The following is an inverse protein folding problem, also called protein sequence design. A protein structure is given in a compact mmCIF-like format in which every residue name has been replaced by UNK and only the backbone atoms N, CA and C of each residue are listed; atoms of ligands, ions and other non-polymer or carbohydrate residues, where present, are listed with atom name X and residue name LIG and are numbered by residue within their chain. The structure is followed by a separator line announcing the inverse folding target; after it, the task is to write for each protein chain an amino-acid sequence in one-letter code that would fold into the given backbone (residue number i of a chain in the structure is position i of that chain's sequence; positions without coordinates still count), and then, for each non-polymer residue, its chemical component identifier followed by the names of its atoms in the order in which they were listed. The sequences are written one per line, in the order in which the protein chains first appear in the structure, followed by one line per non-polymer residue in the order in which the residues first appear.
data_IF_350359653238
#
_entry.id   IF_350359653238
#
_cell.length_a   1.000
_cell.length_b   1.000
_cell.length_c   1.000
_cell.angle_alpha   90.00
_cell.angle_beta   90.00
_cell.angle_gamma   90.00
#
_symmetry.space_group_name_H-M   'P 1'
#
loop_
_entity.id
_entity.type
_entity.pdbx_description
1 polymer ?
#
# COMPACT_ATOMS: atom_id res chain seq x y z
N UNK A 1 -37.41 -39.34 67.34
CA UNK A 1 -36.26 -39.62 66.67
C UNK A 1 -36.12 -40.92 66.04
N UNK A 2 -35.97 -40.35 64.99
CA UNK A 2 -35.92 -41.12 63.22
C UNK A 2 -34.53 -41.86 62.98
N UNK A 3 -34.31 -42.90 62.98
CA UNK A 3 -33.37 -43.93 62.87
C UNK A 3 -32.93 -43.40 61.42
N UNK A 4 -31.85 -42.93 61.03
CA UNK A 4 -31.25 -43.37 59.48
C UNK A 4 -30.41 -44.41 59.63
N UNK A 5 -30.96 -45.15 58.65
CA UNK A 5 -29.86 -46.63 58.33
C UNK A 5 -29.04 -46.04 57.20
N UNK A 6 -27.63 -45.85 57.04
CA UNK A 6 -26.75 -45.92 55.92
C UNK A 6 -27.09 -46.94 54.96
N UNK A 7 -27.32 -46.73 53.91
CA UNK A 7 -27.12 -48.06 53.38
C UNK A 7 -26.36 -48.30 52.22
N UNK A 8 -25.31 -49.12 52.39
CA UNK A 8 -23.57 -49.06 52.16
C UNK A 8 -24.23 -49.33 50.09
N UNK A 9 -23.72 -48.66 49.50
CA UNK A 9 -24.27 -48.98 47.81
C UNK A 9 -22.92 -49.54 47.65
N UNK A 10 -22.73 -50.35 46.60
CA UNK A 10 -21.43 -50.94 45.67
C UNK A 10 -21.40 -49.97 45.21
N UNK A 11 -20.40 -49.04 44.72
CA UNK A 11 -19.90 -48.07 43.14
C UNK A 11 -20.43 -48.90 42.36
N UNK A 12 -21.41 -47.95 41.25
CA UNK A 12 -21.70 -48.40 40.05
C UNK A 12 -20.05 -48.76 39.23
N UNK A 13 -20.35 -49.59 38.51
CA UNK A 13 -19.64 -50.58 38.11
C UNK A 13 -19.14 -49.15 36.71
N UNK A 14 -17.63 -49.13 36.59
CA UNK A 14 -16.82 -48.08 35.56
C UNK A 14 -17.30 -48.69 34.36
N UNK A 15 -17.24 -47.28 33.29
CA UNK A 15 -17.22 -48.26 32.27
C UNK A 15 -16.07 -49.09 31.81
N UNK A 16 -14.69 -48.57 31.87
CA UNK A 16 -13.82 -49.29 32.08
C UNK A 16 -13.73 -51.01 32.17
N UNK A 17 -14.16 -51.02 33.90
CA UNK A 17 -14.71 -52.40 33.58
C UNK A 17 -15.76 -53.28 33.54
N UNK A 18 -16.93 -52.37 33.18
CA UNK A 18 -17.84 -53.02 32.13
C UNK A 18 -16.95 -53.69 31.13
N UNK A 19 -16.60 -52.63 29.88
CA UNK A 19 -15.77 -53.22 28.57
C UNK A 19 -14.59 -54.65 28.97
N UNK A 20 -13.82 -54.08 29.97
CA UNK A 20 -13.28 -55.50 30.34
C UNK A 20 -13.47 -57.02 30.72
N UNK A 21 -14.78 -56.25 31.35
CA UNK A 21 -15.63 -57.69 31.75
C UNK A 21 -16.12 -58.50 30.66
N UNK A 22 -16.91 -57.35 29.73
CA UNK A 22 -17.72 -57.79 28.60
C UNK A 22 -16.62 -58.34 27.59
N UNK A 23 -15.17 -58.21 27.40
CA UNK A 23 -13.99 -58.61 26.66
C UNK A 23 -13.72 -59.76 27.03
N UNK A 24 -13.74 -60.30 28.16
CA UNK A 24 -13.25 -61.51 28.65
C UNK A 24 -14.59 -62.22 28.37
N UNK A 25 -15.64 -61.92 28.49
CA UNK A 25 -16.36 -62.92 28.45
C UNK A 25 -16.83 -63.57 27.51
N UNK A 26 -16.26 -62.79 26.32
CA UNK A 26 -16.17 -63.19 24.76
C UNK A 26 -14.69 -63.78 24.60
N UNK A 27 -14.37 -63.83 25.49
CA UNK A 27 -13.00 -64.45 25.04
C UNK A 27 -11.94 -64.00 24.27
N UNK A 28 -12.11 -62.56 23.86
CA UNK A 28 -11.64 -61.79 23.21
C UNK A 28 -10.27 -60.77 23.50
N UNK A 29 -9.12 -61.22 22.76
CA UNK A 29 -7.63 -60.42 23.55
C UNK A 29 -7.93 -58.95 22.72
N UNK A 30 -6.69 -58.37 23.56
CA UNK A 30 -7.11 -56.82 22.93
C UNK A 30 -6.11 -56.65 22.02
N UNK A 31 -5.14 -57.20 21.49
CA UNK A 31 -4.13 -56.64 20.47
C UNK A 31 -5.20 -57.55 19.49
N UNK A 32 -6.75 -58.21 18.88
CA UNK A 32 -7.30 -58.91 18.32
C UNK A 32 -8.37 -57.82 18.13
N UNK A 33 -9.07 -57.40 19.18
CA UNK A 33 -9.84 -56.38 19.08
C UNK A 33 -9.36 -54.89 18.44
N UNK A 34 -7.87 -54.48 18.83
CA UNK A 34 -7.08 -53.13 18.56
C UNK A 34 -6.53 -53.47 17.21
N UNK A 35 -6.46 -54.25 16.42
CA UNK A 35 -6.27 -54.75 15.06
C UNK A 35 -7.68 -54.40 14.14
N UNK A 36 -8.65 -55.15 14.70
CA UNK A 36 -9.86 -54.89 14.34
C UNK A 36 -10.89 -53.40 13.93
N UNK A 37 -10.58 -52.47 15.06
CA UNK A 37 -11.47 -51.60 14.92
C UNK A 37 -10.69 -50.44 15.04
N UNK A 38 -8.73 -50.62 14.56
CA UNK A 38 -7.99 -49.52 13.86
C UNK A 38 -7.65 -48.75 15.12
N UNK A 39 -7.67 -49.14 16.67
CA UNK A 39 -7.47 -48.24 17.42
C UNK A 39 -5.98 -48.64 18.13
N UNK A 40 -5.48 -47.97 19.09
CA UNK A 40 -3.75 -48.44 19.47
C UNK A 40 -4.38 -49.16 20.67
N UNK A 41 -3.61 -50.39 21.25
CA UNK A 41 -4.05 -50.65 22.05
C UNK A 41 -3.71 -50.40 23.39
N UNK A 42 -2.58 -49.55 23.27
CA UNK A 42 -2.69 -48.20 24.59
C UNK A 42 -3.85 -47.68 24.83
N UNK A 43 -4.46 -47.59 24.36
CA UNK A 43 -5.95 -46.50 24.13
C UNK A 43 -6.63 -47.34 24.48
N UNK A 44 -6.66 -48.62 24.19
CA UNK A 44 -8.17 -49.85 24.68
C UNK A 44 -7.69 -49.89 26.03
N UNK A 45 -6.40 -50.10 26.63
CA UNK A 45 -6.00 -50.83 27.81
C UNK A 45 -6.26 -49.56 28.88
N UNK A 46 -5.61 -48.39 28.45
CA UNK A 46 -6.11 -47.20 28.98
C UNK A 46 -7.79 -46.97 29.29
N UNK A 47 -8.45 -47.33 28.65
CA UNK A 47 -10.16 -47.48 28.90
C UNK A 47 -10.78 -48.12 29.31
N UNK A 48 -10.13 -49.36 29.65
CA UNK A 48 -10.44 -50.36 30.58
C UNK A 48 -10.25 -50.33 31.89
N UNK A 49 -8.90 -49.54 32.05
CA UNK A 49 -7.89 -49.46 33.18
C UNK A 49 -8.77 -47.72 33.60
N UNK A 50 -9.34 -47.38 32.86
CA UNK A 50 -9.42 -45.45 33.66
C UNK A 50 -8.65 -44.82 33.63
N UNK A 51 -7.36 -45.07 32.69
CA UNK A 51 -6.46 -43.76 33.04
C UNK A 51 -6.69 -42.77 31.42
N UNK A 52 -7.32 -41.87 32.47
CA UNK A 52 -7.76 -41.14 31.23
C UNK A 52 -6.65 -40.26 30.51
N UNK A 53 -5.69 -39.80 31.34
CA UNK A 53 -4.49 -39.28 31.24
C UNK A 53 -3.52 -39.44 30.00
N UNK A 54 -4.29 -40.70 29.57
CA UNK A 54 -2.89 -41.86 28.31
C UNK A 54 -4.22 -42.06 27.37
N UNK A 55 -5.33 -40.94 27.53
CA UNK A 55 -6.00 -41.28 25.81
C UNK A 55 -5.86 -40.02 25.26
N UNK A 56 -6.25 -39.70 24.05
CA UNK A 56 -5.67 -38.11 23.18
C UNK A 56 -6.33 -37.42 23.75
N UNK A 57 -6.01 -36.04 23.68
CA UNK A 57 -5.87 -34.68 24.06
C UNK A 57 -7.75 -34.07 23.31
N UNK A 58 -8.34 -34.97 22.48
CA UNK A 58 -9.28 -34.77 21.59
C UNK A 58 -10.66 -35.53 21.94
N UNK A 59 -11.57 -34.84 22.44
CA UNK A 59 -13.25 -34.90 22.73
C UNK A 59 -13.57 -36.13 21.78
N UNK A 60 -13.38 -36.00 20.34
CA UNK A 60 -13.57 -36.47 19.43
C UNK A 60 -13.28 -38.19 18.84
N UNK A 61 -11.90 -37.88 19.52
CA UNK A 61 -10.86 -39.24 19.13
C UNK A 61 -11.35 -39.99 20.81
N UNK A 62 -11.46 -39.36 22.04
CA UNK A 62 -11.91 -40.63 22.79
C UNK A 62 -13.33 -40.93 22.34
N UNK A 63 -14.34 -40.24 22.39
CA UNK A 63 -15.62 -40.69 21.81
C UNK A 63 -15.21 -42.00 20.43
N UNK A 64 -15.12 -41.58 19.30
CA UNK A 64 -14.43 -42.51 18.47
C UNK A 64 -14.26 -43.63 19.18
N UNK A 65 -13.04 -43.69 20.14
CA UNK A 65 -12.86 -45.10 20.39
C UNK A 65 -13.28 -45.38 21.53
N UNK A 66 -14.45 -45.27 22.37
CA UNK A 66 -14.97 -45.67 22.88
C UNK A 66 -16.46 -46.69 22.42
N UNK A 67 -16.36 -45.46 21.47
CA UNK A 67 -17.90 -45.97 20.47
C UNK A 67 -17.45 -47.53 19.62
N UNK A 68 -16.47 -47.49 18.73
CA UNK A 68 -15.83 -47.92 18.39
C UNK A 68 -15.70 -49.41 18.81
N UNK A 69 -15.37 -49.73 20.12
CA UNK A 69 -15.13 -50.56 21.22
C UNK A 69 -16.26 -51.25 21.23
N UNK A 70 -17.36 -50.03 21.89
CA UNK A 70 -18.68 -50.23 22.68
C UNK A 70 -19.44 -51.20 21.39
N UNK A 71 -19.46 -51.05 20.34
CA UNK A 71 -19.70 -51.55 18.98
C UNK A 71 -19.05 -53.25 18.96
N UNK A 72 -17.99 -53.37 18.95
CA UNK A 72 -17.12 -54.72 18.72
C UNK A 72 -17.22 -55.30 19.38
N UNK A 73 -18.11 -55.17 20.96
CA UNK A 73 -18.71 -55.69 22.29
C UNK A 73 -19.91 -56.26 22.22
N UNK A 74 -20.84 -55.39 21.21
CA UNK A 74 -22.30 -55.44 21.05
C UNK A 74 -22.74 -54.74 22.31
N UNK A 75 -22.09 -53.76 22.93
CA UNK A 75 -22.76 -53.18 23.96
C UNK A 75 -23.64 -51.17 23.51
N UNK A 76 -24.29 -51.22 24.24
CA UNK A 76 -24.22 -49.77 23.56
C UNK A 76 -23.59 -48.42 23.63
N UNK A 77 -23.10 -48.37 22.68
CA UNK A 77 -22.49 -47.26 22.77
C UNK A 77 -22.30 -45.70 23.45
N UNK A 78 -24.12 -45.20 23.08
CA UNK A 78 -24.27 -43.70 23.46
C UNK A 78 -24.63 -44.10 24.88
N UNK A 79 -24.93 -45.25 25.71
CA UNK A 79 -25.43 -45.13 26.91
C UNK A 79 -23.63 -45.00 27.37
N UNK A 80 -22.85 -46.03 27.19
CA UNK A 80 -20.91 -45.66 27.38
C UNK A 80 -20.63 -44.46 27.21
N UNK A 81 -20.61 -43.68 26.19
CA UNK A 81 -20.33 -42.30 26.22
C UNK A 81 -20.96 -41.31 27.21
N UNK A 82 -22.12 -41.19 27.92
CA UNK A 82 -22.88 -40.79 28.48
C UNK A 82 -22.38 -40.61 30.29
N UNK A 83 -22.25 -42.49 30.27
CA UNK A 83 -21.78 -42.75 31.65
C UNK A 83 -20.15 -42.70 31.68
N UNK A 84 -19.30 -42.20 30.41
CA UNK A 84 -17.76 -42.36 30.38
C UNK A 84 -17.46 -40.69 31.07
N UNK A 85 -18.47 -39.76 30.34
CA UNK A 85 -18.37 -38.32 30.48
C UNK A 85 -18.51 -38.36 31.88
N UNK A 86 -19.58 -39.01 32.77
CA UNK A 86 -20.39 -38.87 33.92
C UNK A 86 -19.06 -38.82 34.68
N UNK A 87 -18.41 -40.12 34.83
CA UNK A 87 -17.13 -40.30 35.82
C UNK A 87 -15.73 -39.28 35.23
N UNK A 88 -16.21 -38.71 34.67
CA UNK A 88 -15.19 -38.04 34.41
C UNK A 88 -13.89 -38.54 33.17
N UNK A 89 -14.38 -38.85 32.42
CA UNK A 89 -13.38 -39.36 31.17
C UNK A 89 -12.46 -37.88 30.66
N UNK A 90 -13.66 -37.06 30.08
CA UNK A 90 -12.85 -35.77 29.49
C UNK A 90 -12.72 -34.23 30.40
N UNK A 91 -12.54 -34.73 31.63
CA UNK A 91 -12.03 -33.92 32.28
C UNK A 91 -10.80 -33.60 32.92
N UNK A 92 -10.00 -33.95 32.26
CA UNK A 92 -8.64 -33.22 31.71
C UNK A 92 -8.22 -32.71 30.38
N UNK A 93 -9.14 -32.72 29.78
CA UNK A 93 -9.34 -31.85 28.56
C UNK A 93 -10.02 -30.58 28.48
N UNK A 94 -9.36 -29.67 28.58
CA UNK A 94 -8.79 -28.49 28.86
C UNK A 94 -9.50 -28.23 27.15
N UNK A 95 -10.87 -27.90 26.69
CA UNK A 95 -11.48 -26.92 25.59
C UNK A 95 -10.87 -25.56 25.17
N UNK A 96 -9.30 -25.66 25.25
CA UNK A 96 -9.23 -24.48 24.56
C UNK A 96 -9.26 -24.59 23.43
N UNK A 97 -10.65 -24.15 22.57
CA UNK A 97 -10.72 -23.57 21.35
C UNK A 97 -9.22 -22.29 21.65
N UNK A 98 -8.54 -22.43 20.93
CA UNK A 98 -7.82 -20.60 20.34
C UNK A 98 -9.09 -19.82 19.91
N UNK A 99 -9.85 -19.17 20.83
CA UNK A 99 -10.57 -18.39 20.38
C UNK A 99 -9.92 -16.45 19.95
N UNK A 100 -8.64 -17.17 19.02
CA UNK A 100 -7.82 -16.40 18.25
C UNK A 100 -8.95 -15.77 17.14
N UNK A 101 -9.87 -15.27 17.18
CA UNK A 101 -10.58 -14.70 15.89
C UNK A 101 -9.48 -14.03 15.28
N UNK A 102 -8.97 -14.73 14.10
CA UNK A 102 -8.08 -13.63 13.59
C UNK A 102 -8.51 -12.35 12.92
N UNK A 103 -7.69 -11.37 13.74
CA UNK A 103 -8.30 -10.12 13.70
C UNK A 103 -8.38 -9.63 11.91
N UNK A 104 -9.91 -9.90 11.38
CA UNK A 104 -10.24 -9.57 10.21
C UNK A 104 -10.28 -8.25 9.71
N UNK A 105 -9.00 -7.97 9.52
CA UNK A 105 -8.10 -6.02 8.62
C UNK A 105 -9.51 -5.96 7.73
N UNK A 106 -10.00 -5.47 7.94
CA UNK A 106 -11.08 -4.96 6.81
C UNK A 106 -10.45 -3.93 6.20
N UNK A 107 -10.08 -4.37 4.66
CA UNK A 107 -9.74 -3.49 3.77
C UNK A 107 -10.87 -2.39 3.49
N UNK A 108 -11.59 -2.07 4.04
CA UNK A 108 -12.39 -1.46 3.24
C UNK A 108 -12.51 0.03 3.13
N UNK A 109 -11.57 0.58 3.87
CA UNK A 109 -10.77 1.89 3.48
C UNK A 109 -9.76 1.94 2.32
N UNK A 110 -8.97 1.09 1.81
CA UNK A 110 -7.84 1.07 0.81
C UNK A 110 -8.41 1.11 -0.34
N UNK A 111 -9.46 1.21 -0.57
CA UNK A 111 -9.94 1.56 -2.13
C UNK A 111 -10.48 3.05 -2.22
N UNK A 112 -11.15 3.40 -1.11
CA UNK A 112 -11.26 4.75 -0.91
C UNK A 112 -9.57 5.55 -0.89
N UNK A 113 -8.56 5.19 -0.42
CA UNK A 113 -7.37 5.78 -0.11
C UNK A 113 -6.48 6.05 -1.77
N UNK A 114 -7.17 4.63 -2.20
CA UNK A 114 -5.91 4.28 -3.57
C UNK A 114 -6.84 5.51 -4.67
N UNK A 115 -8.23 5.27 -4.92
CA UNK A 115 -9.30 6.30 -5.54
C UNK A 115 -8.37 8.00 -4.83
N UNK A 116 -8.88 8.46 -3.93
CA UNK A 116 -8.32 9.44 -3.23
C UNK A 116 -6.97 10.11 -3.54
N UNK A 117 -5.63 9.09 -3.36
CA UNK A 117 -4.56 9.06 -4.19
C UNK A 117 -4.53 9.08 -5.50
N UNK A 118 -5.43 8.59 -6.23
CA UNK A 118 -5.32 9.02 -7.70
C UNK A 118 -6.07 10.13 -8.03
N UNK A 119 -7.07 10.78 -7.57
CA UNK A 119 -7.17 11.87 -7.64
C UNK A 119 -6.19 13.00 -7.48
N UNK A 120 -5.67 13.17 -6.01
CA UNK A 120 -4.79 14.06 -5.40
C UNK A 120 -3.33 13.76 -6.81
N UNK A 121 -3.33 13.09 -7.27
CA UNK A 121 -1.65 12.43 -8.00
C UNK A 121 -2.10 13.14 -9.12
N UNK A 122 -3.94 13.14 -10.12
CA UNK A 122 -3.59 13.70 -11.19
C UNK A 122 -4.26 15.33 -11.45
N UNK A 123 -4.29 16.07 -10.06
CA UNK A 123 -4.33 17.57 -9.54
C UNK A 123 -3.05 17.71 -9.17
N UNK A 124 -2.08 17.03 -9.00
CA UNK A 124 -0.83 17.50 -8.94
C UNK A 124 0.10 17.66 -10.16
N UNK A 125 -0.32 16.29 -11.31
CA UNK A 125 0.19 16.64 -12.63
C UNK A 125 -0.18 17.59 -13.26
N UNK A 126 -1.71 18.05 -13.11
CA UNK A 126 -2.45 18.99 -13.70
C UNK A 126 -1.62 20.61 -13.40
N UNK A 127 -1.55 20.31 -12.00
CA UNK A 127 -0.93 22.28 -11.93
C UNK A 127 0.53 22.18 -11.53
N UNK A 128 1.38 21.02 -12.06
CA UNK A 128 2.87 21.03 -12.45
C UNK A 128 2.61 21.42 -13.81
N UNK A 129 2.01 20.84 -14.80
CA UNK A 129 1.99 21.19 -16.12
C UNK A 129 1.47 22.91 -16.29
N UNK A 130 0.05 23.11 -15.47
CA UNK A 130 0.05 24.50 -15.38
C UNK A 130 1.00 25.68 -14.86
N UNK A 131 1.95 25.18 -13.78
CA UNK A 131 2.96 25.82 -13.39
C UNK A 131 3.79 25.83 -14.40
N UNK A 132 4.68 25.05 -15.01
CA UNK A 132 5.34 24.74 -16.10
C UNK A 132 4.92 25.44 -17.45
N UNK A 133 3.61 25.67 -17.57
CA UNK A 133 3.24 26.26 -19.21
C UNK A 133 2.90 27.91 -18.53
N UNK A 134 2.82 28.11 -17.61
CA UNK A 134 2.53 29.50 -17.33
C UNK A 134 4.35 30.42 -17.72
N UNK A 135 5.16 29.32 -16.44
CA UNK A 135 6.80 29.78 -16.27
C UNK A 135 7.13 30.28 -17.72
N UNK A 136 6.84 29.11 -18.66
CA UNK A 136 7.29 29.80 -20.30
C UNK A 136 7.08 31.30 -20.98
N UNK A 137 5.44 31.49 -20.04
CA UNK A 137 4.74 32.87 -20.60
C UNK A 137 4.87 33.86 -19.97
N UNK A 138 5.84 33.79 -18.95
CA UNK A 138 6.32 34.65 -17.65
C UNK A 138 7.52 35.06 -18.18
N UNK A 139 8.99 34.21 -18.40
CA UNK A 139 9.54 34.68 -19.10
C UNK A 139 10.15 35.73 -20.27
N UNK A 140 11.18 37.40 -19.99
CA UNK A 140 10.74 37.94 -21.20
C UNK A 140 11.79 37.16 -22.01
N UNK A 141 11.69 38.24 -23.39
CA UNK A 141 11.94 37.70 -24.29
C UNK A 141 14.33 38.05 -24.19
N UNK A 142 14.85 36.89 -24.72
CA UNK A 142 16.13 37.34 -24.95
C UNK A 142 16.19 38.56 -25.52
N UNK A 143 17.34 39.78 -25.62
CA UNK A 143 17.69 40.77 -26.48
C UNK A 143 19.07 40.79 -25.65
N UNK A 144 20.15 40.45 -27.02
CA UNK A 144 21.51 41.12 -26.30
C UNK A 144 22.08 42.41 -27.78
N UNK A 145 22.11 43.32 -27.39
CA UNK A 145 22.68 44.60 -28.46
C UNK A 145 23.98 44.33 -28.64
N UNK A 146 25.00 44.29 -29.96
CA UNK A 146 26.40 44.37 -29.81
C UNK A 146 26.75 45.14 -30.49
N UNK A 147 26.08 46.20 -30.87
CA UNK A 147 26.27 47.43 -31.85
C UNK A 147 25.31 48.37 -31.48
N UNK A 148 25.36 49.80 -31.32
CA UNK A 148 26.32 50.22 -30.71
C UNK A 148 26.30 49.86 -29.10
N UNK A 149 27.33 49.73 -28.65
CA UNK A 149 27.86 49.84 -27.74
C UNK A 149 27.45 51.41 -26.51
N UNK A 150 27.36 50.88 -25.32
CA UNK A 150 26.83 52.10 -24.39
C UNK A 150 28.12 53.25 -24.88
N UNK A 151 27.48 54.37 -24.87
CA UNK A 151 28.01 55.91 -25.14
C UNK A 151 29.44 55.83 -26.28
N UNK A 152 28.95 55.85 -27.37
CA UNK A 152 29.91 55.15 -28.91
C UNK A 152 29.64 56.42 -28.88
N UNK A 153 31.00 56.96 -29.39
CA UNK A 153 31.14 58.06 -29.98
C UNK A 153 31.54 58.11 -31.49
N UNK A 154 31.06 58.58 -32.38
CA UNK A 154 31.17 58.75 -33.90
C UNK A 154 31.08 59.79 -34.72
N UNK A 155 31.85 60.02 -36.01
CA UNK A 155 31.61 60.94 -36.79
C UNK A 155 31.03 61.14 -37.97
N UNK A 156 30.85 60.03 -37.84
CA UNK A 156 29.28 59.68 -39.24
C UNK A 156 27.54 60.09 -38.72
N UNK A 157 26.87 60.76 -39.32
CA UNK A 157 25.50 60.50 -39.22
C UNK A 157 24.72 59.53 -39.19
N UNK A 158 25.13 58.75 -39.48
CA UNK A 158 24.29 56.97 -39.60
C UNK A 158 25.36 55.86 -38.36
N UNK A 159 24.20 55.18 -37.97
CA UNK A 159 24.87 53.65 -37.51
C UNK A 159 24.33 52.36 -37.37
N UNK A 160 25.32 51.49 -37.49
CA UNK A 160 24.40 49.75 -37.81
C UNK A 160 24.27 49.92 -36.22
N UNK A 161 22.61 49.24 -35.86
CA UNK A 161 22.32 48.56 -34.59
C UNK A 161 22.57 47.15 -34.45
N UNK A 162 22.62 46.46 -34.00
CA UNK A 162 23.05 44.80 -34.56
C UNK A 162 22.96 44.17 -33.01
N UNK A 163 22.30 43.20 -33.10
CA UNK A 163 22.31 42.06 -31.93
C UNK A 163 21.62 40.83 -32.35
N UNK A 164 21.19 40.20 -31.25
CA UNK A 164 20.28 38.54 -31.42
C UNK A 164 19.11 38.71 -30.20
N UNK A 165 18.16 38.42 -30.69
CA UNK A 165 16.70 38.32 -29.87
C UNK A 165 16.06 36.88 -30.20
N UNK A 166 15.18 36.97 -29.46
CA UNK A 166 14.06 35.89 -29.85
C UNK A 166 13.44 35.67 -31.05
N UNK A 167 13.68 34.52 -31.82
CA UNK A 167 13.17 34.44 -33.10
C UNK A 167 11.52 34.84 -33.32
N UNK A 168 11.20 34.17 -32.26
CA UNK A 168 9.91 35.01 -32.38
C UNK A 168 9.20 35.84 -31.48
N UNK A 169 10.21 36.86 -31.13
CA UNK A 169 9.50 38.12 -30.78
C UNK A 169 9.12 38.96 -31.75
N UNK A 170 9.02 39.89 -31.32
CA UNK A 170 8.60 41.62 -32.41
C UNK A 170 9.82 42.24 -31.80
N UNK A 171 10.34 43.00 -32.45
CA UNK A 171 11.77 43.99 -32.68
C UNK A 171 11.55 45.75 -33.02
N UNK A 172 11.48 46.23 -32.02
CA UNK A 172 11.53 47.69 -32.67
C UNK A 172 12.16 48.41 -32.04
N UNK A 173 12.91 49.34 -32.90
CA UNK A 173 13.53 50.15 -32.37
C UNK A 173 13.54 51.98 -32.30
N UNK A 174 13.37 52.31 -31.78
CA UNK A 174 12.60 54.09 -31.38
C UNK A 174 11.22 53.74 -31.97
N UNK A 175 10.74 52.63 -31.67
CA UNK A 175 8.80 52.67 -31.98
C UNK A 175 8.86 51.85 -33.51
N UNK A 176 10.14 51.81 -34.10
CA UNK A 176 9.90 51.17 -35.29
C UNK A 176 9.99 49.47 -35.41
N UNK A 177 9.31 48.93 -36.57
CA UNK A 177 9.36 48.05 -36.13
C UNK A 177 10.55 47.17 -37.22
N UNK A 178 10.95 46.10 -37.01
CA UNK A 178 12.08 45.91 -37.78
C UNK A 178 12.42 44.32 -38.09
N UNK A 179 12.53 43.61 -38.77
CA UNK A 179 12.47 42.07 -39.10
C UNK A 179 13.62 41.83 -38.49
N UNK A 180 13.20 40.33 -38.17
CA UNK A 180 14.03 39.69 -37.37
C UNK A 180 14.33 38.28 -38.42
N UNK A 181 15.58 37.98 -38.34
CA UNK A 181 16.25 36.81 -39.47
C UNK A 181 15.99 35.09 -38.84
N UNK A 182 15.96 34.79 -39.51
CA UNK A 182 16.10 33.05 -39.15
C UNK A 182 16.85 32.68 -37.89
N UNK A 183 17.81 33.24 -37.73
CA UNK A 183 18.49 32.90 -36.53
C UNK A 183 18.58 33.74 -35.29
N UNK A 184 17.68 34.50 -35.50
CA UNK A 184 17.14 35.61 -33.85
C UNK A 184 17.85 37.01 -34.47
N UNK A 185 18.84 36.69 -35.48
CA UNK A 185 20.03 38.00 -35.83
C UNK A 185 18.74 39.37 -36.39
N UNK A 186 19.38 40.80 -35.92
CA UNK A 186 18.93 41.77 -36.82
C UNK A 186 20.15 42.69 -36.74
N UNK A 187 20.02 43.61 -37.67
CA UNK A 187 21.42 44.80 -37.90
C UNK A 187 20.27 45.44 -38.91
N UNK A 188 20.44 47.13 -38.49
CA UNK A 188 19.45 48.23 -39.29
C UNK A 188 20.54 49.35 -38.57
N UNK A 189 20.75 50.48 -40.36
CA UNK A 189 21.18 51.58 -39.83
C UNK A 189 20.18 52.51 -40.16
N UNK A 190 20.52 53.63 -38.51
CA UNK A 190 19.49 54.55 -37.92
C UNK A 190 20.63 55.43 -38.38
N UNK A 191 19.97 56.19 -38.81
CA UNK A 191 20.23 58.06 -39.07
C UNK A 191 20.43 58.49 -37.43
N UNK A 192 21.75 59.38 -37.33
CA UNK A 192 21.34 60.24 -35.94
C UNK A 192 21.92 61.30 -36.38
N UNK A 193 21.54 62.31 -35.76
CA UNK A 193 21.59 63.68 -35.17
C UNK A 193 22.60 64.32 -34.85
N UNK A 194 23.98 65.91 -35.11
CA UNK A 194 24.49 65.48 -34.31
C UNK A 194 24.42 65.91 -32.97
N UNK A 195 24.94 65.52 -31.69
CA UNK A 195 24.99 65.82 -30.41
C UNK A 195 24.94 64.38 -30.08
N UNK A 196 23.83 64.11 -29.12
CA UNK A 196 23.85 62.62 -28.20
C UNK A 196 22.26 62.00 -28.69
N UNK A 197 22.24 60.99 -29.00
CA UNK A 197 20.97 60.15 -29.91
C UNK A 197 20.36 59.46 -28.98
N UNK A 198 19.37 58.98 -28.41
CA UNK A 198 19.20 57.91 -27.75
C UNK A 198 18.39 57.24 -28.44
N UNK A 199 19.10 55.43 -28.78
CA UNK A 199 18.39 54.45 -29.54
C UNK A 199 17.89 54.17 -28.19
N UNK A 200 16.73 53.63 -28.40
CA UNK A 200 15.62 52.35 -27.43
C UNK A 200 15.06 51.62 -28.52
N UNK A 201 16.06 50.01 -27.96
CA UNK A 201 15.51 48.77 -28.50
C UNK A 201 14.84 47.88 -27.83
N UNK A 202 13.71 47.51 -28.25
CA UNK A 202 12.15 46.72 -27.35
C UNK A 202 11.98 45.48 -28.12
N UNK A 203 11.86 44.72 -27.41
CA UNK A 203 11.77 43.20 -27.76
C UNK A 203 10.26 42.68 -27.08
N UNK A 204 9.35 42.31 -27.98
CA UNK A 204 8.41 41.64 -27.30
C UNK A 204 7.69 40.31 -27.92
N UNK A 205 7.61 39.41 -26.98
CA UNK A 205 7.57 38.21 -27.22
C UNK A 205 5.38 38.51 -27.16
N UNK A 206 5.11 37.48 -28.26
CA UNK A 206 4.20 37.08 -28.53
C UNK A 206 2.98 37.27 -27.36
N UNK A 207 2.82 36.77 -26.35
CA UNK A 207 2.10 36.96 -25.07
C UNK A 207 2.68 38.02 -23.61
N UNK A 208 3.15 39.46 -24.68
CA UNK A 208 3.19 40.78 -24.15
C UNK A 208 4.52 40.76 -23.08
N UNK A 209 5.45 39.92 -22.47
CA UNK A 209 6.81 40.72 -21.87
C UNK A 209 7.44 40.99 -22.72
N UNK A 210 8.10 42.19 -22.11
CA UNK A 210 9.04 43.13 -23.32
C UNK A 210 10.46 43.37 -22.24
N UNK A 211 11.46 43.04 -23.25
CA UNK A 211 13.02 43.55 -22.80
C UNK A 211 13.03 44.70 -23.60
N UNK A 212 13.30 46.06 -22.67
CA UNK A 212 14.22 46.90 -23.49
C UNK A 212 15.30 47.75 -22.92
N UNK A 213 16.10 47.93 -23.78
CA UNK A 213 17.75 48.41 -23.86
C UNK A 213 17.85 49.60 -24.29
N UNK A 214 18.18 50.75 -23.91
CA UNK A 214 18.75 51.74 -24.58
C UNK A 214 20.14 51.57 -24.43
N UNK A 215 20.24 52.92 -25.35
CA UNK A 215 21.92 52.71 -26.12
C UNK A 215 22.33 53.83 -26.60
N UNK A 216 23.28 54.78 -25.94
CA UNK A 216 23.27 56.24 -26.23
C UNK A 216 24.50 56.54 -27.29
N UNK A 217 24.37 57.62 -28.14
CA UNK A 217 25.80 57.43 -29.19
C UNK A 217 25.45 59.10 -29.19
N UNK A 218 26.89 59.38 -29.37
CA UNK A 218 27.45 60.98 -29.41
C UNK A 218 28.04 60.73 -31.02
N UNK A 219 26.90 61.84 -31.89
CA UNK A 219 27.89 62.27 -33.04
C UNK A 219 28.76 63.68 -32.79
N UNK A 220 29.59 63.48 -33.03
CA UNK A 220 30.97 65.13 -33.12
C UNK A 220 30.57 65.48 -34.54
N UNK A 221 30.19 66.98 -34.24
CA UNK A 221 30.10 67.98 -35.04
C UNK A 221 31.59 68.31 -35.80
N UNK A 222 31.42 68.31 -37.15
CA UNK A 222 32.36 68.58 -38.28
C UNK A 222 33.08 69.89 -37.93
N UNK A 223 33.80 70.41 -37.41
CA UNK A 223 34.76 71.52 -37.19
C UNK A 223 35.37 71.70 -38.57
#
# INVERSE_FOLDING_TARGET
MSIFCIKKLEPPESVGARLKRKRAELGEHLTAISARIGVAENHLTALETGHHRELPLTIAHRSAYLKKYATALGLNPDMLWKQFVQEGGTADIKTGHPAQALKNIRFDSLASLIRNLGIATLVIIFAGYLIWQIRGILTPPLLVVYTPMEGTVTSHTSIVVQGITDKEAHLSINGKDIMIDEDGKFSVEISLAPGVNSITITTIKKHGKTTTVARHVVVKEKK
#
